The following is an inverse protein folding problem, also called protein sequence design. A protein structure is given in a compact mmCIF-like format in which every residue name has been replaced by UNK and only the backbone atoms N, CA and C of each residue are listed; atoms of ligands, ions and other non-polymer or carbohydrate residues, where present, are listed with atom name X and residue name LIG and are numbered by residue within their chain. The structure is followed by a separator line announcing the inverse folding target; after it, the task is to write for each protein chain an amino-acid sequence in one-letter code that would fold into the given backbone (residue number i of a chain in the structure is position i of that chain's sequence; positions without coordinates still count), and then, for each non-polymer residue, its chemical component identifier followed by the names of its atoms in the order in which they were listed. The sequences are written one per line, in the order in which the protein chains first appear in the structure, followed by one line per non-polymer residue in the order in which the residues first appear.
data_IF_454375376048
#
_entry.id   IF_454375376048
#
_cell.length_a   1.000
_cell.length_b   1.000
_cell.length_c   1.000
_cell.angle_alpha   90.00
_cell.angle_beta   90.00
_cell.angle_gamma   90.00
#
_symmetry.space_group_name_H-M   'P 1'
#
loop_
_entity.id
_entity.type
_entity.pdbx_description
1 polymer ?
#
# COMPACT_ATOMS: atom_id res chain seq x y z
N UNK A 1 -16.06 -11.37 -9.83
CA UNK A 1 -16.12 -11.30 -8.30
C UNK A 1 -15.65 -10.03 -7.30
N UNK A 2 -16.37 -9.79 -6.95
CA UNK A 2 -16.79 -8.61 -5.92
C UNK A 2 -15.72 -8.06 -5.39
N UNK A 3 -14.84 -7.45 -5.25
CA UNK A 3 -13.65 -6.54 -4.39
C UNK A 3 -13.77 -5.76 -3.76
N UNK A 4 -13.56 -5.68 -2.42
CA UNK A 4 -14.12 -4.56 -1.50
C UNK A 4 -12.12 -3.84 -1.55
N UNK A 5 -12.09 -2.91 -1.85
CA UNK A 5 -10.96 -1.80 -1.58
C UNK A 5 -11.34 -0.92 -0.49
N UNK A 6 -10.92 -0.95 0.55
CA UNK A 6 -10.57 -0.14 2.09
C UNK A 6 -10.07 1.20 1.85
N UNK A 7 -10.21 2.32 2.48
CA UNK A 7 -9.80 3.77 2.80
C UNK A 7 -9.90 4.20 1.70
N UNK A 8 -11.08 4.18 0.31
CA UNK A 8 -10.88 4.38 -0.84
C UNK A 8 -10.95 5.93 -1.05
N UNK A 9 -11.04 6.86 -0.02
CA UNK A 9 -10.62 7.88 -0.21
C UNK A 9 -8.76 8.85 -0.40
N UNK A 10 -8.14 7.52 -0.06
CA UNK A 10 -6.43 7.26 -0.12
C UNK A 10 -6.53 6.99 -2.06
N UNK A 11 -5.52 8.37 -1.98
CA UNK A 11 -5.01 8.49 -3.92
C UNK A 11 -4.66 6.86 -4.46
N UNK A 12 -4.15 6.14 -3.43
CA UNK A 12 -4.17 4.47 -3.85
C UNK A 12 -5.14 4.18 -4.42
N UNK A 13 -5.93 3.42 -3.01
CA UNK A 13 -7.11 3.06 -2.75
C UNK A 13 -7.98 3.79 -3.88
N UNK A 14 -8.60 4.63 -3.80
CA UNK A 14 -9.15 5.14 -5.20
C UNK A 14 -8.90 4.61 -6.48
N UNK A 15 -7.47 4.67 -6.62
CA UNK A 15 -6.69 4.17 -8.31
C UNK A 15 -7.00 2.91 -8.50
N UNK A 16 -7.17 2.11 -7.60
CA UNK A 16 -7.01 0.67 -7.54
C UNK A 16 -8.35 0.28 -7.50
N UNK A 17 -9.58 0.76 -7.08
CA UNK A 17 -10.93 0.44 -7.38
C UNK A 17 -11.29 1.26 -8.64
N UNK A 18 -10.67 2.74 -9.02
CA UNK A 18 -11.26 2.63 -10.44
C UNK A 18 -10.39 2.10 -11.40
N UNK A 19 -9.56 1.34 -11.21
CA UNK A 19 -9.02 0.40 -12.54
C UNK A 19 -9.45 -0.82 -12.41
N UNK A 20 -10.29 -1.59 -11.08
CA UNK A 20 -10.73 -2.62 -11.03
C UNK A 20 -12.06 -2.51 -12.07
N UNK A 21 -12.53 -1.04 -11.81
CA UNK A 21 -14.02 -1.27 -12.70
C UNK A 21 -13.97 -0.72 -14.15
N UNK A 22 -12.46 -0.07 -14.36
CA UNK A 22 -12.22 -0.13 -15.73
C UNK A 22 -12.23 -1.40 -16.63
N UNK A 23 -11.69 -2.65 -15.53
CA UNK A 23 -11.65 -4.11 -16.19
C UNK A 23 -13.10 -4.70 -16.12
N UNK A 24 -14.06 -4.09 -15.73
CA UNK A 24 -15.20 -4.62 -15.64
C UNK A 24 -16.22 -5.40 -14.33
N UNK A 25 -14.88 -5.05 -13.45
CA UNK A 25 -14.97 -5.71 -12.07
C UNK A 25 -16.07 -5.36 -11.52
N UNK A 26 -16.48 -6.14 -10.54
CA UNK A 26 -17.88 -5.48 -9.30
C UNK A 26 -16.68 -4.96 -8.25
N UNK A 27 -16.68 -3.46 -7.91
CA UNK A 27 -16.23 -3.24 -6.78
C UNK A 27 -17.02 -2.44 -5.71
N UNK A 28 -16.53 -2.50 -4.46
CA UNK A 28 -17.42 -2.10 -3.23
C UNK A 28 -15.95 -1.27 -2.73
N UNK A 29 -16.08 -0.17 -2.60
CA UNK A 29 -15.09 1.12 -1.71
C UNK A 29 -15.92 1.16 -0.19
N UNK A 30 -15.14 1.22 1.36
CA UNK A 30 -15.72 1.39 2.06
C UNK A 30 -14.55 2.57 2.20
N UNK A 31 -14.69 3.44 3.18
CA UNK A 31 -14.58 4.79 3.29
C UNK A 31 -15.34 5.73 4.40
N UNK A 32 -14.78 6.39 5.46
CA UNK A 32 -15.28 7.88 5.81
C UNK A 32 -15.39 8.53 5.31
N UNK A 33 -14.54 9.55 3.70
CA UNK A 33 -14.79 10.30 2.85
C UNK A 33 -15.90 9.96 1.55
N UNK A 34 -16.09 11.53 1.48
CA UNK A 34 -16.52 11.32 -0.48
C UNK A 34 -15.69 10.96 -1.34
N UNK A 35 -16.59 9.79 -2.15
CA UNK A 35 -15.75 9.25 -3.51
C UNK A 35 -16.59 9.31 -4.62
N UNK A 36 -17.32 10.38 -4.89
CA UNK A 36 -18.00 10.46 -5.85
C UNK A 36 -17.74 10.03 -7.31
N UNK A 37 -16.52 10.35 -7.32
CA UNK A 37 -16.01 9.44 -8.60
C UNK A 37 -16.50 8.11 -8.85
N UNK A 38 -15.97 7.31 -7.92
CA UNK A 38 -16.02 5.57 -8.06
C UNK A 38 -17.11 5.42 -8.50
N UNK A 39 -18.34 6.02 -7.21
CA UNK A 39 -19.90 6.00 -7.29
C UNK A 39 -19.78 6.28 -8.69
N UNK A 40 -19.86 7.14 -9.46
CA UNK A 40 -20.22 7.83 -10.61
C UNK A 40 -19.68 6.65 -11.61
N UNK A 41 -18.62 6.05 -11.48
CA UNK A 41 -18.14 5.06 -12.22
C UNK A 41 -18.61 3.83 -11.91
N UNK A 42 -19.56 3.61 -11.19
CA UNK A 42 -20.28 2.35 -10.68
C UNK A 42 -20.12 1.28 -9.94
N UNK A 43 -19.07 2.33 -8.64
CA UNK A 43 -18.78 1.23 -7.60
C UNK A 43 -19.48 1.37 -6.71
N UNK A 44 -20.09 0.39 -6.01
CA UNK A 44 -21.05 0.27 -4.31
C UNK A 44 -20.14 0.92 -3.63
N UNK A 45 -20.70 2.21 -3.01
CA UNK A 45 -19.50 2.82 -1.55
C UNK A 45 -20.34 2.52 -0.50
N UNK A 46 -19.53 1.79 0.45
CA UNK A 46 -20.14 1.79 1.32
C UNK A 46 -19.34 3.09 2.49
N UNK A 47 -20.43 4.14 3.09
CA UNK A 47 -19.73 5.37 3.63
C UNK A 47 -19.79 5.31 5.14
N UNK A 48 -18.98 4.71 5.86
CA UNK A 48 -18.73 4.49 6.94
C UNK A 48 -17.63 4.53 7.92
N UNK A 49 -17.10 4.44 9.28
CA UNK A 49 -16.08 4.90 9.95
C UNK A 49 -15.33 3.42 10.27
N UNK A 50 -14.46 3.31 10.76
CA UNK A 50 -13.82 2.12 11.32
C UNK A 50 -14.45 1.33 12.61
N UNK A 51 -15.37 2.46 13.06
CA UNK A 51 -16.09 2.28 14.15
C UNK A 51 -17.65 1.27 14.21
N UNK A 52 -18.33 1.34 12.59
CA UNK A 52 -19.07 0.63 12.05
C UNK A 52 -19.19 -0.49 11.34
N UNK A 53 -18.13 -1.46 12.47
CA UNK A 53 -18.42 -2.73 11.77
C UNK A 53 -19.51 -3.49 11.00
N UNK A 54 -20.32 -3.13 11.35
CA UNK A 54 -21.73 -3.60 10.61
C UNK A 54 -22.03 -3.47 9.49
N UNK A 55 -21.57 -2.26 9.20
CA UNK A 55 -21.76 -1.43 8.03
C UNK A 55 -20.44 -2.44 6.85
N UNK A 56 -19.69 -2.24 7.73
CA UNK A 56 -18.04 -2.98 6.54
C UNK A 56 -18.67 -4.77 6.47
N UNK A 57 -19.08 -5.54 7.25
CA UNK A 57 -19.54 -7.13 7.37
C UNK A 57 -20.71 -6.89 6.63
N UNK A 58 -21.95 -5.71 6.16
CA UNK A 58 -22.41 -5.54 5.10
C UNK A 58 -22.12 -5.68 3.71
N UNK A 59 -21.04 -4.32 3.92
CA UNK A 59 -20.07 -4.34 2.81
C UNK A 59 -19.23 -5.73 2.06
N UNK A 60 -18.76 -6.23 3.20
CA UNK A 60 -18.22 -7.57 2.66
C UNK A 60 -18.80 -8.71 2.58
N UNK A 61 -20.45 -8.68 2.31
CA UNK A 61 -20.97 -9.89 1.92
C UNK A 61 -21.03 -10.60 0.52
N UNK A 62 -20.83 -11.76 -0.05
CA UNK A 62 -20.21 -12.03 -1.07
C UNK A 62 -19.10 -11.75 -1.77
N UNK A 63 -18.40 -10.45 -0.92
CA UNK A 63 -16.63 -10.44 -1.62
C UNK A 63 -16.13 -11.50 -1.40
N UNK A 64 -15.39 -11.31 -2.46
CA UNK A 64 -14.07 -12.66 -3.13
C UNK A 64 -12.61 -12.20 -2.10
N UNK A 65 -12.63 -10.87 -2.43
CA UNK A 65 -11.35 -10.27 -2.15
C UNK A 65 -11.36 -8.81 -1.46
N UNK A 66 -10.54 -8.58 -0.25
CA UNK A 66 -10.57 -7.53 0.07
C UNK A 66 -8.78 -7.04 -0.39
N UNK A 67 -9.00 -5.40 -0.57
CA UNK A 67 -7.72 -4.96 -0.62
C UNK A 67 -7.67 -3.84 0.13
N UNK A 68 -6.76 -3.56 1.31
CA UNK A 68 -6.60 -3.36 2.64
C UNK A 68 -5.49 -2.29 2.19
N UNK A 69 -5.87 -0.80 2.18
CA UNK A 69 -4.62 0.33 1.92
C UNK A 69 -4.89 1.03 3.47
N UNK A 70 -4.16 0.45 4.62
CA UNK A 70 -4.42 1.63 5.48
C UNK A 70 -2.96 1.81 5.98
N UNK A 71 -3.15 3.39 6.83
CA UNK A 71 -2.02 3.94 7.31
C UNK A 71 -1.03 4.62 6.25
N UNK A 72 -0.57 5.58 6.21
CA UNK A 72 0.48 6.26 5.44
C UNK A 72 1.85 6.74 6.04
N UNK A 73 2.63 7.06 5.10
CA UNK A 73 4.09 7.16 6.02
C UNK A 73 3.99 8.35 6.61
N UNK A 74 2.65 9.65 6.71
CA UNK A 74 3.16 10.36 7.39
C UNK A 74 1.62 10.53 8.68
N UNK A 75 1.25 8.74 8.88
CA UNK A 75 0.24 8.40 10.06
C UNK A 75 1.08 9.53 11.39
N UNK A 76 -0.36 10.18 12.23
CA UNK A 76 0.52 11.02 13.08
C UNK A 76 -0.22 9.66 13.91
N UNK A 77 -1.25 8.94 14.20
CA UNK A 77 -1.33 8.03 15.32
C UNK A 77 -1.25 6.57 14.95
N UNK A 78 -0.14 5.95 14.77
CA UNK A 78 0.05 4.62 14.19
C UNK A 78 -0.84 3.76 15.04
N UNK A 79 -1.03 3.96 15.90
CA UNK A 79 -1.97 2.56 17.01
C UNK A 79 -3.02 2.78 15.73
N UNK A 80 -4.19 3.60 15.04
CA UNK A 80 -4.77 3.67 14.01
C UNK A 80 -4.62 2.30 13.02
N UNK A 81 -3.28 2.14 12.62
CA UNK A 81 -2.96 1.75 11.44
C UNK A 81 -3.41 0.16 11.90
N UNK A 82 -3.05 -0.13 13.11
CA UNK A 82 -3.71 -1.77 13.86
C UNK A 82 -5.05 -1.56 14.04
N UNK A 83 -5.48 -0.83 14.58
CA UNK A 83 -7.43 -1.07 15.09
C UNK A 83 -7.89 -1.17 13.88
N UNK A 84 -7.35 -0.25 12.30
CA UNK A 84 -8.17 -0.64 11.01
C UNK A 84 -7.85 -2.16 10.57
N UNK A 85 -6.82 -2.36 10.75
CA UNK A 85 -6.44 -3.59 10.19
C UNK A 85 -7.78 -5.08 11.09
N UNK A 86 -7.37 -4.83 12.79
CA UNK A 86 -8.47 -5.63 13.20
C UNK A 86 -9.25 -5.42 12.90
N UNK A 87 -10.03 -4.39 12.72
CA UNK A 87 -11.41 -4.46 12.26
C UNK A 87 -12.02 -5.08 10.88
N UNK A 88 -11.24 -4.99 9.97
CA UNK A 88 -11.01 -5.65 8.48
C UNK A 88 -10.79 -7.08 8.55
N UNK A 89 -9.93 -7.73 9.25
CA UNK A 89 -9.79 -8.98 9.93
C UNK A 89 -10.91 -10.12 10.29
N UNK A 90 -11.84 -9.01 11.08
CA UNK A 90 -12.36 -9.60 11.97
C UNK A 90 -13.65 -9.63 10.92
N UNK A 91 -14.46 -8.17 9.79
CA UNK A 91 -15.02 -8.46 9.61
C UNK A 91 -14.69 -9.50 8.50
N UNK A 92 -13.81 -9.80 7.83
CA UNK A 92 -13.47 -10.27 6.74
C UNK A 92 -13.58 -11.65 6.97
N UNK A 93 -13.18 -12.36 8.16
CA UNK A 93 -13.33 -13.65 8.69
C UNK A 93 -14.89 -14.14 8.63
N UNK A 94 -15.53 -12.91 9.59
CA UNK A 94 -17.22 -13.46 9.58
C UNK A 94 -18.02 -13.44 8.18
N UNK A 95 -17.35 -12.49 7.80
CA UNK A 95 -17.87 -12.58 6.01
C UNK A 95 -17.35 -14.16 5.20
N UNK A 96 -16.73 -14.32 5.81
CA UNK A 96 -15.77 -15.31 4.61
C UNK A 96 -15.39 -15.41 3.51
N UNK A 97 -14.36 -14.20 3.45
CA UNK A 97 -13.61 -13.27 2.57
C UNK A 97 -12.83 -14.62 1.75
N UNK A 98 -12.30 -15.07 1.17
CA UNK A 98 -11.92 -15.99 0.15
C UNK A 98 -9.94 -15.33 0.09
N UNK A 99 -9.46 -13.68 0.26
CA UNK A 99 -8.24 -13.32 0.15
C UNK A 99 -8.14 -12.00 0.62
N UNK A 100 -7.38 -11.69 1.28
CA UNK A 100 -7.06 -10.35 1.40
C UNK A 100 -5.84 -10.02 1.21
N UNK A 101 -5.81 -9.00 0.30
CA UNK A 101 -4.44 -8.44 0.40
C UNK A 101 -4.11 -6.97 0.98
N UNK A 102 -2.79 -6.85 1.29
CA UNK A 102 -2.67 -5.69 2.43
C UNK A 102 -1.27 -4.90 2.07
N UNK A 103 -1.72 -3.28 2.05
CA UNK A 103 -0.30 -2.84 1.93
C UNK A 103 0.68 -2.51 3.20
N UNK A 104 1.92 -2.92 3.07
CA UNK A 104 2.72 -2.12 3.75
C UNK A 104 4.01 -1.56 3.31
N UNK A 105 4.98 -1.89 4.56
CA UNK A 105 6.32 -0.99 4.23
C UNK A 105 7.52 -2.09 4.14
N UNK A 106 8.62 -1.79 3.48
CA UNK A 106 9.74 -2.59 3.68
C UNK A 106 10.36 -1.87 5.19
N UNK A 107 10.77 -3.49 6.23
CA UNK A 107 10.71 -3.29 7.00
C UNK A 107 9.90 -2.85 8.17
N UNK A 108 8.32 -3.22 8.03
CA UNK A 108 7.71 -3.41 8.86
C UNK A 108 7.90 -4.51 9.60
N UNK A 109 7.63 -4.75 11.33
CA UNK A 109 8.08 -5.69 12.19
C UNK A 109 7.64 -4.70 13.42
N UNK A 110 6.99 -5.94 14.38
CA UNK A 110 6.76 -5.86 15.57
C UNK A 110 7.57 -5.39 16.54
N UNK A 111 8.92 -5.08 15.87
CA UNK A 111 10.10 -4.53 16.86
C UNK A 111 11.23 -3.33 15.62
N UNK A 112 9.93 -2.94 15.06
CA UNK A 112 11.08 -1.63 14.44
C UNK A 112 11.04 -0.65 14.91
N UNK A 113 11.69 0.05 15.24
CA UNK A 113 12.20 1.44 16.20
C UNK A 113 11.25 2.18 16.01
N UNK A 114 10.91 2.63 14.33
CA UNK A 114 9.59 3.45 13.95
C UNK A 114 8.62 3.04 14.57
N UNK A 115 7.86 4.31 15.44
CA UNK A 115 6.24 4.00 15.25
C UNK A 115 5.07 3.12 14.15
N UNK A 116 5.51 4.00 12.96
CA UNK A 116 4.47 3.46 11.72
C UNK A 116 5.12 2.17 11.20
N UNK A 117 6.67 1.57 10.92
CA UNK A 117 7.11 0.33 10.65
C UNK A 117 6.26 -0.86 12.00
N UNK A 118 6.61 -0.67 13.10
CA UNK A 118 6.10 -1.15 14.02
C UNK A 118 4.60 -1.25 13.93
N UNK A 119 3.75 -0.24 13.71
CA UNK A 119 2.01 -0.46 13.73
C UNK A 119 2.13 -1.11 12.71
N UNK A 120 2.57 -1.32 11.59
CA UNK A 120 3.00 -2.13 10.10
C UNK A 120 2.90 -3.67 10.64
N UNK A 121 4.24 -3.74 11.05
CA UNK A 121 4.46 -5.11 11.57
C UNK A 121 3.33 -5.53 12.22
N UNK A 122 3.05 -4.99 14.03
CA UNK A 122 1.31 -5.56 13.87
C UNK A 122 0.43 -5.59 13.60
N UNK A 123 0.17 -5.26 12.64
CA UNK A 123 -1.22 -5.19 11.68
C UNK A 123 -0.56 -6.16 10.62
N UNK A 124 0.53 -6.79 10.01
CA UNK A 124 0.80 -7.30 9.59
C UNK A 124 0.79 -9.42 9.94
N UNK A 125 1.01 -9.41 11.75
CA UNK A 125 0.83 -10.14 11.98
C UNK A 125 -0.82 -10.47 12.64
N UNK A 126 -1.44 -9.63 12.35
CA UNK A 126 -2.93 -10.04 12.80
C UNK A 126 -3.58 -10.41 11.02
N UNK A 127 -3.28 -9.81 10.07
CA UNK A 127 -3.47 -10.09 8.24
C UNK A 127 -2.90 -11.52 8.53
N UNK A 128 -1.70 -11.95 8.86
CA UNK A 128 -1.51 -13.63 9.03
C UNK A 128 -1.96 -14.53 9.75
N UNK A 129 -3.05 -13.87 10.64
CA UNK A 129 -4.19 -14.73 11.19
C UNK A 129 -4.96 -15.13 10.89
N UNK A 130 -5.78 -14.33 9.97
CA UNK A 130 -6.68 -14.58 9.13
C UNK A 130 -6.78 -15.97 8.50
N UNK A 131 -7.83 -16.55 8.53
CA UNK A 131 -7.99 -17.98 8.16
C UNK A 131 -8.54 -18.15 6.25
N UNK A 132 -8.12 -17.26 5.93
CA UNK A 132 -8.46 -17.26 4.09
C UNK A 132 -6.97 -16.61 3.62
N UNK A 133 -6.20 -16.77 2.34
CA UNK A 133 -5.06 -16.73 2.17
C UNK A 133 -4.57 -15.40 2.35
N UNK A 134 -3.86 -14.70 2.50
CA UNK A 134 -3.51 -13.13 2.61
C UNK A 134 -2.20 -12.96 2.05
N UNK A 135 -2.03 -11.63 1.22
CA UNK A 135 -0.88 -11.28 0.56
C UNK A 135 -0.26 -9.76 1.11
N UNK A 136 0.57 -9.87 1.72
CA UNK A 136 0.81 -8.30 2.14
C UNK A 136 2.14 -7.90 1.01
N UNK A 137 1.81 -6.60 0.72
CA UNK A 137 2.53 -5.78 -0.20
C UNK A 137 3.42 -4.76 0.71
N UNK A 138 4.50 -5.55 0.64
CA UNK A 138 5.82 -4.21 0.99
C UNK A 138 6.18 -3.13 0.09
N UNK A 139 5.59 -2.44 0.16
CA UNK A 139 5.84 -1.51 -0.95
C UNK A 139 7.01 0.11 -0.67
N UNK A 140 7.79 -0.13 -1.45
CA UNK A 140 8.86 1.32 -1.29
C UNK A 140 8.52 1.99 -1.91
N UNK A 141 9.12 3.49 -1.59
CA UNK A 141 8.26 5.04 -1.51
C UNK A 141 7.57 4.40 -2.94
N UNK A 142 6.27 5.08 -2.48
CA UNK A 142 5.14 4.83 -3.95
C UNK A 142 5.58 6.11 -4.33
N UNK A 143 5.23 6.36 -5.82
CA UNK A 143 5.61 7.56 -6.45
C UNK A 143 4.18 8.24 -7.04
N UNK A 144 3.62 9.34 -6.15
CA UNK A 144 2.44 9.50 -6.22
C UNK A 144 2.46 11.26 -6.03
N UNK A 145 2.05 12.13 -6.64
CA UNK A 145 1.79 13.84 -6.48
C UNK A 145 1.80 14.02 -4.74
N UNK A 146 1.01 13.21 -4.00
CA UNK A 146 0.71 13.49 -2.38
C UNK A 146 2.37 13.27 -2.03
N UNK A 147 2.84 12.00 -1.82
CA UNK A 147 4.16 11.74 -1.69
C UNK A 147 5.45 12.99 -2.00
N UNK A 148 5.01 13.23 -3.34
CA UNK A 148 6.39 14.41 -3.93
C UNK A 148 5.56 15.62 -3.11
N UNK A 149 4.71 16.06 -2.62
CA UNK A 149 4.27 17.27 -2.14
C UNK A 149 4.70 17.50 -1.01
N UNK A 150 4.42 16.36 0.24
CA UNK A 150 4.66 15.66 1.91
C UNK A 150 6.62 15.51 1.69
N UNK A 151 7.41 15.24 1.20
CA UNK A 151 8.81 14.99 0.93
C UNK A 151 9.56 16.80 0.33
N UNK A 152 8.63 17.44 -0.86
CA UNK A 152 8.89 18.70 -0.71
C UNK A 152 8.70 19.86 0.41
N UNK A 153 8.00 19.71 0.87
CA UNK A 153 7.33 20.55 2.12
C UNK A 153 7.65 20.22 3.08
N UNK A 154 8.41 19.11 3.66
CA UNK A 154 8.93 18.67 4.60
C UNK A 154 10.22 19.34 5.35
N UNK A 155 11.07 19.88 4.42
CA UNK A 155 11.91 20.37 5.34
C UNK A 155 13.25 19.62 5.41
N UNK A 156 13.34 18.69 5.00
CA UNK A 156 14.09 17.78 4.79
C UNK A 156 15.23 17.84 4.72
N UNK A 157 16.42 17.39 6.13
CA UNK A 157 17.67 17.61 6.46
C UNK A 157 18.49 17.28 5.22
N UNK A 158 20.04 17.69 5.16
CA UNK A 158 20.69 16.99 4.42
C UNK A 158 20.66 14.99 4.57
N UNK A 159 20.88 14.64 5.51
CA UNK A 159 20.95 13.27 6.11
C UNK A 159 19.74 12.58 5.41
N UNK A 160 18.24 13.40 5.40
CA UNK A 160 17.27 12.95 5.27
C UNK A 160 17.31 13.04 3.65
N UNK A 161 17.91 13.56 3.11
CA UNK A 161 17.76 14.13 1.41
C UNK A 161 19.09 12.74 1.20
N UNK A 162 20.41 12.14 1.62
CA UNK A 162 20.35 11.41 1.33
C UNK A 162 20.25 9.39 1.76
N UNK A 163 19.19 9.61 2.39
CA UNK A 163 18.25 8.64 2.76
C UNK A 163 18.32 8.19 0.94
N UNK A 164 18.49 6.41 1.22
CA UNK A 164 18.35 6.08 -0.37
C UNK A 164 17.14 5.20 -0.50
N UNK A 165 16.36 5.09 -1.34
CA UNK A 165 15.02 5.09 -1.56
C UNK A 165 14.71 4.13 -3.17
N UNK A 166 13.99 3.50 -3.32
CA UNK A 166 13.72 2.67 -4.74
C UNK A 166 12.36 2.95 -5.07
N UNK A 167 11.73 4.22 -6.01
CA UNK A 167 10.62 4.47 -5.58
C UNK A 167 10.15 4.10 -6.87
N UNK A 168 8.40 3.43 -6.27
CA UNK A 168 7.72 2.58 -7.78
C UNK A 168 6.37 3.47 -7.58
N UNK A 169 6.64 3.37 -9.04
CA UNK A 169 5.70 4.30 -10.07
C UNK A 169 3.78 3.54 -9.21
N UNK A 170 3.15 4.68 -8.60
CA UNK A 170 1.68 4.31 -8.70
C UNK A 170 1.06 3.09 -9.65
N UNK A 171 1.15 3.22 -10.62
CA UNK A 171 0.26 2.35 -11.67
C UNK A 171 1.03 1.04 -12.05
N UNK A 172 2.44 1.22 -11.87
CA UNK A 172 3.17 -0.60 -11.22
C UNK A 172 2.43 -1.47 -9.78
N UNK A 173 2.50 -0.38 -9.00
CA UNK A 173 1.89 -0.99 -7.90
C UNK A 173 0.38 -1.44 -7.72
N UNK A 174 -0.25 -0.29 -8.67
CA UNK A 174 -1.72 -1.23 -8.66
C UNK A 174 -1.85 -2.25 -9.85
N UNK A 175 -0.72 -2.71 -10.64
CA UNK A 175 -0.83 -3.46 -11.81
C UNK A 175 -0.60 -4.67 -11.13
N UNK A 176 0.16 -4.70 -10.05
CA UNK A 176 0.61 -5.39 -9.36
C UNK A 176 -0.69 -6.42 -8.07
N UNK A 177 -1.23 -5.63 -7.35
CA UNK A 177 -2.04 -5.73 -6.56
C UNK A 177 -3.30 -6.69 -7.60
N UNK A 178 -3.66 -5.62 -8.82
CA UNK A 178 -4.81 -6.48 -9.68
C UNK A 178 -4.17 -8.12 -10.25
N UNK A 179 -3.04 -7.74 -10.10
CA UNK A 179 -2.78 -9.33 -10.77
C UNK A 179 -2.65 -10.47 -9.86
N UNK A 180 -2.21 -10.28 -8.39
CA UNK A 180 -2.35 -11.03 -6.94
C UNK A 180 -3.89 -11.10 -6.82
N UNK A 181 -5.08 -10.58 -7.12
CA UNK A 181 -6.31 -10.39 -6.95
C UNK A 181 -6.70 -11.43 -8.08
N UNK A 182 -6.11 -11.95 -9.12
CA UNK A 182 -6.32 -12.43 -10.33
C UNK A 182 -5.73 -14.04 -10.34
N UNK A 183 -4.41 -14.05 -9.31
CA UNK A 183 -4.10 -15.35 -8.98
C UNK A 183 -4.52 -16.61 -8.29
N UNK A 184 -4.82 -17.60 -8.78
CA UNK A 184 -5.34 -18.60 -8.44
C UNK A 184 -5.23 -18.97 -6.90
N UNK A 185 -6.00 -19.37 -5.88
CA UNK A 185 -6.17 -19.33 -4.42
C UNK A 185 -5.33 -20.79 -4.21
N UNK A 186 -4.88 -21.47 -5.12
CA UNK A 186 -4.17 -22.74 -4.68
C UNK A 186 -2.49 -22.17 -5.09
N UNK A 187 -2.37 -20.69 -5.64
CA UNK A 187 -0.80 -20.58 -5.72
C UNK A 187 -0.82 -19.43 -4.34
N UNK A 188 -1.40 -19.02 -3.62
CA UNK A 188 -1.54 -18.30 -2.60
C UNK A 188 -1.89 -19.11 -1.61
N UNK A 189 -1.73 -20.41 -1.24
CA UNK A 189 -2.24 -20.65 0.07
C UNK A 189 -1.59 -20.76 1.41
N UNK A 190 -1.98 -19.86 2.68
CA UNK A 190 -1.81 -19.07 3.62
C UNK A 190 -1.11 -18.07 3.56
N UNK A 191 -0.01 -17.40 4.26
CA UNK A 191 0.17 -15.91 4.25
C UNK A 191 1.63 -15.86 3.54
N UNK A 192 1.48 -14.95 2.87
CA UNK A 192 2.28 -14.11 1.25
C UNK A 192 2.97 -13.12 1.76
N UNK A 193 4.33 -12.40 1.83
CA UNK A 193 4.60 -11.22 2.18
C UNK A 193 5.21 -10.86 0.43
N UNK A 194 4.86 -10.21 -0.45
CA UNK A 194 5.65 -9.95 -1.08
C UNK A 194 6.22 -8.17 -1.52
N UNK A 195 7.52 -8.47 -1.60
CA UNK A 195 8.35 -7.03 -1.43
C UNK A 195 8.30 -6.28 -2.98
N UNK A 196 8.18 -4.93 -3.09
CA UNK A 196 7.77 -4.10 -4.14
C UNK A 196 8.57 -3.18 -4.56
N UNK A 197 10.02 -2.99 -5.00
CA UNK A 197 10.68 -2.07 -5.35
C UNK A 197 10.71 -1.58 -6.57
N UNK A 198 10.86 -0.03 -7.07
CA UNK A 198 11.28 0.75 -7.91
C UNK A 198 12.61 0.19 -8.88
N UNK A 199 12.44 0.33 -10.20
CA UNK A 199 13.54 -0.31 -10.91
C UNK A 199 14.67 0.70 -10.66
N UNK A 200 15.05 1.63 -10.07
CA UNK A 200 16.23 2.32 -9.64
C UNK A 200 16.42 2.91 -8.11
N UNK A 201 17.44 2.29 -6.88
CA UNK A 201 17.78 3.00 -6.16
C UNK A 201 18.72 4.22 -6.69
N UNK A 202 18.32 5.47 -5.37
CA UNK A 202 18.21 6.65 -5.66
C UNK A 202 18.22 7.18 -4.55
N UNK A 203 18.88 8.54 -3.89
CA UNK A 203 18.69 9.24 -2.39
C UNK A 203 17.40 10.22 -2.77
N UNK A 204 16.52 10.20 -1.87
CA UNK A 204 15.25 10.76 -1.63
C UNK A 204 15.67 12.50 -2.39
N UNK A 205 17.27 13.15 -2.12
CA UNK A 205 17.15 14.53 -2.91
C UNK A 205 17.04 14.01 -4.41
N UNK A 206 18.04 12.91 -4.82
CA UNK A 206 17.83 12.96 -6.37
C UNK A 206 16.32 12.20 -7.08
N UNK A 207 15.59 11.94 -6.16
CA UNK A 207 14.19 11.46 -6.44
C UNK A 207 13.41 12.88 -7.00
N UNK A 208 13.56 14.16 -5.57
CA UNK A 208 12.88 15.39 -5.55
C UNK A 208 13.09 15.79 -6.82
N UNK A 209 14.63 15.70 -7.44
CA UNK A 209 14.86 16.15 -8.33
C UNK A 209 14.53 15.85 -9.67
N UNK A 210 14.63 14.16 -9.63
CA UNK A 210 13.91 14.42 -11.13
C UNK A 210 12.48 14.03 -11.11
N UNK A 211 11.55 14.34 -10.10
CA UNK A 211 10.66 14.43 -10.13
C UNK A 211 9.73 15.88 -10.39
N UNK A 212 10.89 16.97 -10.56
CA UNK A 212 10.63 18.24 -10.82
C UNK A 212 10.22 19.16 -9.28
N UNK A 213 10.89 18.25 -8.04
CA UNK A 213 10.54 19.31 -7.19
C UNK A 213 12.01 20.13 -6.61
N UNK A 214 11.82 21.51 -7.10
CA UNK A 214 13.47 21.86 -6.40
C UNK A 214 13.54 22.62 -4.87
N UNK A 215 14.78 22.31 -4.65
CA UNK A 215 15.52 22.84 -3.34
C UNK A 215 14.66 23.94 -2.84
N UNK A 216 14.43 24.01 -1.33
CA UNK A 216 13.89 24.39 -0.26
C UNK A 216 13.82 26.15 -0.86
N UNK A 217 12.67 26.44 -0.94
CA UNK A 217 12.82 28.03 -1.32
C UNK A 217 12.59 28.47 -2.99
N UNK A 218 11.85 27.18 -3.61
CA UNK A 218 12.34 27.21 -4.71
C UNK A 218 10.32 27.51 -5.26
N UNK A 219 10.15 28.67 -6.50
CA UNK A 219 8.66 28.09 -6.89
C UNK A 219 7.77 27.66 -7.03
N UNK A 220 8.24 26.23 -7.17
CA UNK A 220 7.54 25.03 -6.83
C UNK A 220 7.55 24.88 -5.93
N UNK A 221 6.79 25.15 -4.70
CA UNK A 221 6.63 25.13 -3.58
C UNK A 221 5.72 26.44 -2.97
N UNK A 222 5.53 27.45 -3.85
CA UNK A 222 4.61 28.27 -3.88
C UNK A 222 2.92 27.82 -3.99
N UNK A 223 2.38 28.10 -2.70
CA UNK A 223 0.71 27.56 -2.91
C UNK A 223 0.51 26.01 -2.13
N UNK A 224 1.66 25.68 -2.04
CA UNK A 224 1.42 24.00 -1.70
C UNK A 224 1.34 24.17 0.18
N UNK A 225 0.34 23.32 0.51
CA UNK A 225 0.29 23.58 1.62
C UNK A 225 0.98 22.61 3.13
N UNK A 226 1.57 23.43 3.72
CA UNK A 226 2.37 22.63 4.81
C UNK A 226 2.10 21.83 5.38
N UNK A 227 2.63 20.34 5.71
CA UNK A 227 2.20 19.30 6.23
C UNK A 227 2.10 19.68 7.86
N UNK A 228 1.82 19.58 8.83
CA UNK A 228 1.62 20.17 10.50
C UNK A 228 2.93 19.06 10.88
N UNK A 229 3.42 19.84 12.07
CA UNK A 229 4.35 19.60 12.39
C UNK A 229 4.55 17.94 12.98
N UNK A 230 3.34 17.49 13.41
CA UNK A 230 2.61 15.90 13.93
C UNK A 230 3.56 15.35 12.82
N UNK A 231 2.92 15.66 11.55
CA UNK A 231 3.03 14.82 10.42
C UNK A 231 4.85 14.97 9.74
N UNK A 232 5.47 16.26 9.96
CA UNK A 232 6.76 15.85 9.79
C UNK A 232 7.60 15.40 10.46
N UNK A 233 6.90 15.57 11.44
CA UNK A 233 7.80 13.83 13.01
C UNK A 233 7.68 12.50 12.18
N UNK A 234 6.42 12.69 12.42
CA UNK A 234 6.13 10.87 11.78
C UNK A 234 6.97 11.04 10.38
N UNK A 235 6.92 11.57 9.82
CA UNK A 235 7.80 11.07 7.92
C UNK A 235 9.31 11.23 8.74
N UNK A 236 9.90 12.11 9.29
CA UNK A 236 11.16 12.19 9.82
C UNK A 236 11.53 10.57 10.42
N UNK A 237 10.77 10.00 11.08
CA UNK A 237 11.03 8.94 11.73
C UNK A 237 10.80 7.63 11.06
N UNK A 238 9.96 7.78 10.11
CA UNK A 238 9.75 6.76 8.98
C UNK A 238 10.99 6.78 7.77
N UNK A 239 11.24 7.76 7.36
CA UNK A 239 12.49 7.89 6.55
C UNK A 239 13.75 7.27 7.24
N UNK A 240 14.39 7.36 8.29
CA UNK A 240 15.12 6.70 8.63
C UNK A 240 15.33 5.26 8.61
N UNK A 241 14.51 4.38 8.07
CA UNK A 241 13.85 3.04 8.64
C UNK A 241 14.35 2.50 6.84
N UNK A 242 14.41 1.10 6.36
CA UNK A 242 14.96 0.54 5.32
C UNK A 242 13.22 1.19 4.41
N UNK A 243 13.82 1.28 2.99
CA UNK A 243 13.12 1.43 1.96
C UNK A 243 12.83 0.90 0.92
N UNK A 244 13.69 -0.57 1.09
CA UNK A 244 13.92 -1.51 0.20
C UNK A 244 14.12 -2.75 0.54
N UNK A 245 14.16 -3.79 -0.33
CA UNK A 245 14.38 -5.53 1.02
C UNK A 245 15.44 -6.53 -0.24
N UNK A 246 16.22 -6.98 0.43
CA UNK A 246 17.18 -7.74 -0.16
C UNK A 246 16.68 -8.86 -1.04
N UNK A 247 15.16 -9.42 -1.53
CA UNK A 247 14.28 -10.33 -2.71
C UNK A 247 13.48 -9.53 -3.05
N UNK A 248 13.13 -8.20 -3.98
CA UNK A 248 11.88 -7.06 -3.90
C UNK A 248 11.90 -8.37 -5.75
N UNK A 249 10.47 -7.77 -5.44
CA UNK A 249 9.73 -7.94 -7.04
C UNK A 249 10.02 -6.29 -7.77
N UNK A 250 10.55 -6.30 -8.86
CA UNK A 250 10.76 -5.05 -9.31
C UNK A 250 9.73 -4.73 -10.45
N UNK A 251 9.27 -3.44 -10.39
CA UNK A 251 8.03 -2.98 -10.62
C UNK A 251 8.57 -2.08 -11.98
N UNK A 252 9.63 -2.17 -12.86
CA UNK A 252 9.87 -1.48 -14.09
C UNK A 252 8.75 -1.40 -15.28
N UNK A 253 7.39 -1.09 -15.41
CA UNK A 253 6.63 -0.93 -16.24
C UNK A 253 5.98 -2.38 -16.04
N UNK A 254 5.86 -2.89 -15.47
CA UNK A 254 6.02 -4.85 -15.60
C UNK A 254 4.61 -5.00 -15.87
N UNK A 255 4.47 -5.97 -16.35
CA UNK A 255 2.81 -6.21 -16.95
C UNK A 255 2.86 -7.76 -16.00
N UNK A 256 1.85 -8.00 -14.99
CA UNK A 256 1.92 -10.15 -15.19
C UNK A 256 1.45 -11.00 -15.80
N UNK A 257 1.13 -10.05 -17.39
CA UNK A 257 0.74 -11.04 -18.62
C UNK A 257 1.83 -11.48 -19.43
N UNK A 258 3.21 -11.19 -18.83
CA UNK A 258 4.54 -11.27 -19.41
C UNK A 258 5.41 -12.05 -18.51
N UNK A 259 4.85 -12.34 -17.56
CA UNK A 259 5.83 -13.01 -16.99
C UNK A 259 5.38 -13.93 -15.83
N UNK A 260 5.28 -15.28 -15.88
CA UNK A 260 5.08 -16.18 -15.04
C UNK A 260 5.86 -16.33 -14.07
N UNK A 261 5.55 -16.70 -12.52
CA UNK A 261 7.00 -16.47 -11.98
C UNK A 261 7.25 -18.19 -12.38
N UNK A 262 8.91 -18.02 -12.10
CA UNK A 262 9.48 -19.52 -12.29
C UNK A 262 8.83 -20.09 -11.33
N UNK A 263 8.79 -21.85 -11.35
CA UNK A 263 8.10 -22.82 -10.67
C UNK A 263 9.29 -22.41 -9.15
N UNK A 264 9.21 -22.41 -8.05
CA UNK A 264 9.83 -22.57 -6.86
C UNK A 264 10.61 -24.21 -7.31
N UNK A 265 11.40 -24.20 -7.49
CA UNK A 265 12.40 -25.73 -7.48
C UNK A 265 12.91 -25.89 -8.95
N UNK A 266 14.58 -25.24 -9.03
CA UNK A 266 15.19 -25.62 -9.74
C UNK A 266 16.44 -24.62 -9.21
N UNK A 267 17.10 -25.49 -8.10
CA UNK A 267 18.35 -24.93 -7.83
C UNK A 267 19.22 -25.74 -8.75
N UNK A 268 19.77 -25.33 -9.62
CA UNK A 268 20.92 -26.03 -10.36
C UNK A 268 21.67 -27.57 -9.67
N UNK A 269 21.35 -28.57 -9.79
CA UNK A 269 22.40 -29.51 -9.31
C UNK A 269 22.95 -29.87 -11.34
N UNK A 270 24.34 -28.62 -10.78
CA UNK A 270 25.56 -28.91 -11.59
C UNK A 270 26.50 -28.22 -10.73
N UNK A 271 27.17 -29.83 -10.53
CA UNK A 271 27.98 -29.59 -9.74
C UNK A 271 29.14 -30.70 -10.01
N UNK A 272 29.31 -31.56 -10.58
CA UNK A 272 30.21 -32.59 -10.33
C UNK A 272 31.15 -32.53 -12.00
#
# INVERSE_FOLDING_TARGET
MPVLVTAAHRPIARRIAARLLEEGGEVRAFTDADVASLRAAGAFVASGTWDDVGLLEAALAEVHTVVHVGGGIAETDPSRIVREVEVVASAATGAGVRRLIALSLPGAGPRAEDPIRRAKGEAEEVVAAIPCPTIVVRASLIDTPGIRDVLATAGLSAEQRDIEVAPVRAEDLIELVLALDRVRARATEGHLVVAADGPVRMTIGAYLARVGVGPPGSQALVGRRLPSPERLRALADVLGGPWWTDDPVILDGWRFADRQPAPPGHADAAGG
#
